data_IF_246647158338
#
_entry.id   IF_246647158338
#
_cell.length_a   1.000
_cell.length_b   1.000
_cell.length_c   1.000
_cell.angle_alpha   90.00
_cell.angle_beta   90.00
_cell.angle_gamma   90.00
#
_symmetry.space_group_name_H-M   'P 1'
#
loop_
_entity.id
_entity.type
_entity.pdbx_description
1 polymer ?
#
# COMPACT_ATOMS: atom_id res chain seq x y z
N UNK A 1 -5.66 -18.66 -53.58
CA UNK A 1 -7.20 -18.28 -53.14
C UNK A 1 -7.64 -18.00 -52.21
N UNK A 2 -8.09 -16.46 -51.86
CA UNK A 2 -8.44 -16.36 -50.69
C UNK A 2 -8.52 -15.92 -49.23
N UNK A 3 -7.82 -15.21 -48.69
CA UNK A 3 -8.35 -13.68 -48.22
C UNK A 3 -8.92 -13.79 -47.21
N UNK A 4 -8.75 -13.44 -45.53
CA UNK A 4 -9.14 -12.79 -44.65
C UNK A 4 -9.93 -13.96 -43.39
N UNK A 5 -9.00 -13.38 -42.22
CA UNK A 5 -9.59 -13.38 -40.96
C UNK A 5 -9.01 -12.39 -40.26
N UNK A 6 -8.57 -11.24 -40.84
CA UNK A 6 -7.79 -10.02 -40.34
C UNK A 6 -9.34 -9.20 -40.29
N UNK A 7 -10.22 -9.08 -40.39
CA UNK A 7 -10.77 -7.96 -40.49
C UNK A 7 -11.46 -7.79 -38.82
N UNK A 8 -10.80 -6.87 -38.44
CA UNK A 8 -11.94 -5.88 -37.02
C UNK A 8 -10.68 -5.77 -35.73
N UNK A 9 -9.99 -4.94 -35.84
CA UNK A 9 -9.94 -4.55 -34.82
C UNK A 9 -9.26 -2.89 -34.61
N UNK A 10 -9.40 -1.99 -35.02
CA UNK A 10 -8.97 -0.54 -35.08
C UNK A 10 -10.07 0.66 -34.36
N UNK A 11 -10.83 0.51 -33.28
CA UNK A 11 -11.61 1.68 -32.55
C UNK A 11 -10.90 1.68 -31.03
N UNK A 12 -10.22 1.81 -30.75
CA UNK A 12 -9.50 2.52 -29.10
C UNK A 12 -8.85 3.68 -29.64
N UNK A 13 -8.35 4.27 -30.79
CA UNK A 13 -7.85 5.30 -30.64
C UNK A 13 -8.67 7.14 -30.76
N UNK A 14 -9.05 6.66 -31.60
CA UNK A 14 -9.94 7.91 -32.12
C UNK A 14 -10.88 8.37 -30.38
N UNK A 15 -11.13 7.57 -30.11
CA UNK A 15 -12.24 8.07 -29.09
C UNK A 15 -11.38 8.58 -27.90
N UNK A 16 -10.09 8.91 -28.04
CA UNK A 16 -9.16 9.25 -26.88
C UNK A 16 -8.80 10.69 -27.07
N UNK A 17 -8.42 10.83 -28.38
CA UNK A 17 -8.26 12.65 -28.99
C UNK A 17 -9.74 13.08 -28.97
N UNK A 18 -11.10 12.62 -28.92
CA UNK A 18 -12.41 13.27 -29.25
C UNK A 18 -12.77 13.02 -27.54
N UNK A 19 -12.10 12.77 -26.56
CA UNK A 19 -12.71 12.62 -25.47
C UNK A 19 -11.84 13.57 -24.89
N UNK A 20 -11.31 14.01 -25.14
CA UNK A 20 -10.15 15.12 -25.04
C UNK A 20 -10.84 16.54 -25.33
N UNK A 21 -11.39 16.70 -26.26
CA UNK A 21 -12.39 17.24 -26.85
C UNK A 21 -13.20 18.18 -26.59
N UNK A 22 -14.34 16.86 -25.82
CA UNK A 22 -15.30 17.15 -26.11
C UNK A 22 -15.57 17.46 -24.08
N UNK A 23 -14.75 17.30 -23.17
CA UNK A 23 -14.88 17.44 -21.37
C UNK A 23 -15.76 16.75 -21.11
N UNK A 24 -16.17 15.40 -21.61
CA UNK A 24 -17.32 14.51 -21.19
C UNK A 24 -16.48 13.39 -20.34
N UNK A 25 -17.56 13.04 -19.41
CA UNK A 25 -17.43 11.81 -18.25
C UNK A 25 -15.63 11.56 -17.64
N UNK A 26 -15.47 11.24 -17.60
CA UNK A 26 -13.81 11.06 -17.07
C UNK A 26 -13.07 12.08 -16.90
N UNK A 27 -12.38 12.54 -17.62
CA UNK A 27 -11.80 13.98 -18.25
C UNK A 27 -12.08 14.99 -17.46
N UNK A 28 -13.46 14.99 -17.50
CA UNK A 28 -14.68 16.40 -16.51
C UNK A 28 -14.21 15.77 -14.92
N UNK A 29 -14.04 14.54 -15.05
CA UNK A 29 -13.91 14.26 -13.13
C UNK A 29 -12.48 14.12 -12.94
N UNK A 30 -11.60 14.24 -13.86
CA UNK A 30 -10.04 14.20 -13.68
C UNK A 30 -9.85 15.26 -13.15
N UNK A 31 -10.56 16.86 -13.94
CA UNK A 31 -10.01 18.11 -14.26
C UNK A 31 -10.31 18.79 -12.59
N UNK A 32 -11.99 18.19 -12.16
CA UNK A 32 -12.37 18.61 -11.10
C UNK A 32 -11.38 18.24 -9.91
N UNK A 33 -11.20 16.84 -10.00
CA UNK A 33 -10.09 16.33 -8.95
C UNK A 33 -9.09 17.06 -9.02
N UNK A 34 -7.84 17.33 -10.16
CA UNK A 34 -7.07 18.34 -10.55
C UNK A 34 -7.03 19.68 -9.39
N UNK A 35 -8.41 20.07 -10.01
CA UNK A 35 -8.59 21.59 -9.36
C UNK A 35 -8.77 21.34 -7.68
N UNK A 36 -9.48 20.37 -7.39
CA UNK A 36 -9.48 20.23 -5.43
C UNK A 36 -8.11 20.47 -5.14
N UNK A 37 -7.30 19.46 -5.75
CA UNK A 37 -6.07 19.13 -5.22
C UNK A 37 -4.94 20.46 -4.85
N UNK A 38 -5.27 21.02 -6.19
CA UNK A 38 -4.69 22.57 -6.07
C UNK A 38 -5.05 23.44 -5.05
N UNK A 39 -6.25 23.16 -4.99
CA UNK A 39 -7.10 24.12 -3.94
C UNK A 39 -6.59 23.61 -2.27
N UNK A 40 -6.44 22.30 -1.75
CA UNK A 40 -5.97 21.80 -0.88
C UNK A 40 -4.46 22.60 -0.89
N UNK A 41 -3.65 21.67 -1.61
CA UNK A 41 -2.15 22.17 -1.36
C UNK A 41 -2.23 23.98 -1.38
N UNK A 42 -2.83 24.64 -2.05
CA UNK A 42 -2.29 26.40 -1.92
C UNK A 42 -3.00 26.50 -0.45
N UNK A 43 -3.82 26.13 -0.10
CA UNK A 43 -4.76 25.70 1.60
C UNK A 43 -3.37 25.51 2.33
N UNK A 44 -2.47 24.35 1.94
CA UNK A 44 -1.81 23.71 3.17
C UNK A 44 -0.49 24.73 3.40
N UNK A 45 -0.09 24.92 1.88
CA UNK A 45 0.96 25.92 1.88
C UNK A 45 0.95 27.67 2.13
N UNK A 46 -0.49 27.79 2.44
CA UNK A 46 -0.51 29.13 2.39
C UNK A 46 -0.50 29.12 4.18
N UNK A 47 -0.96 28.00 5.25
CA UNK A 47 -1.51 27.62 6.52
C UNK A 47 0.37 27.51 7.18
N UNK A 48 0.92 26.64 6.25
CA UNK A 48 2.17 26.41 6.59
C UNK A 48 3.28 27.93 6.42
N UNK A 49 3.03 28.62 5.46
CA UNK A 49 3.68 29.79 5.47
C UNK A 49 3.41 31.02 6.85
N UNK A 50 2.17 30.76 7.34
CA UNK A 50 1.82 31.81 7.99
C UNK A 50 1.85 31.03 9.37
N UNK A 51 2.69 29.50 9.70
CA UNK A 51 3.34 29.22 10.95
C UNK A 51 4.63 29.57 10.66
N UNK A 52 5.39 29.62 9.46
CA UNK A 52 7.45 29.74 9.57
C UNK A 52 7.22 31.37 10.22
N UNK A 53 6.44 32.16 10.09
CA UNK A 53 6.57 33.46 10.92
C UNK A 53 6.70 33.02 12.41
N UNK A 54 5.69 31.84 12.57
CA UNK A 54 6.19 32.33 14.11
C UNK A 54 7.14 31.11 14.84
N UNK A 55 7.51 29.66 13.93
CA UNK A 55 8.37 29.09 14.73
C UNK A 55 9.07 28.19 13.96
N UNK A 56 10.02 29.13 12.85
CA UNK A 56 11.41 28.49 12.38
C UNK A 56 11.14 26.88 11.90
N UNK A 57 10.11 26.27 11.13
CA UNK A 57 9.94 25.04 10.90
C UNK A 57 10.52 24.70 9.94
N UNK A 58 11.51 23.59 9.98
CA UNK A 58 12.10 23.24 9.34
C UNK A 58 11.27 21.95 8.44
N UNK A 59 10.70 22.28 7.82
CA UNK A 59 9.63 21.32 6.52
C UNK A 59 10.47 21.40 5.94
N UNK A 60 10.44 20.49 4.62
CA UNK A 60 11.69 20.19 3.63
C UNK A 60 10.61 21.21 2.34
N UNK A 61 9.29 21.40 2.58
CA UNK A 61 8.18 22.12 1.76
C UNK A 61 8.68 23.65 1.98
N UNK A 62 9.41 24.08 3.10
CA UNK A 62 9.64 25.42 3.58
C UNK A 62 11.48 25.89 2.84
N UNK A 63 11.75 24.52 3.35
CA UNK A 63 13.20 24.74 2.60
C UNK A 63 13.00 25.50 1.49
N UNK A 64 12.72 24.30 0.55
CA UNK A 64 11.75 24.81 -1.10
C UNK A 64 11.42 25.72 -1.36
N UNK A 65 10.17 26.94 -0.41
CA UNK A 65 10.26 27.58 -0.79
C UNK A 65 11.02 28.79 -0.09
N UNK A 66 11.77 28.84 0.86
CA UNK A 66 13.09 29.47 1.06
C UNK A 66 14.22 29.52 0.14
N UNK A 67 14.31 28.67 -0.98
CA UNK A 67 15.05 28.99 -1.91
C UNK A 67 14.96 29.47 -3.32
N UNK A 68 13.73 30.54 -3.24
CA UNK A 68 13.27 31.14 -4.17
C UNK A 68 12.84 30.26 -5.24
N UNK A 69 11.87 28.76 -5.10
CA UNK A 69 11.30 28.58 -5.77
C UNK A 69 10.35 28.88 -6.20
N UNK A 70 9.50 29.21 -7.23
CA UNK A 70 8.09 29.75 -7.47
C UNK A 70 7.19 28.95 -6.68
N UNK A 71 5.94 29.33 -6.18
CA UNK A 71 4.80 28.57 -5.03
C UNK A 71 4.39 27.83 -6.17
N UNK A 72 4.27 27.52 -7.18
CA UNK A 72 3.62 26.47 -8.17
C UNK A 72 4.34 25.87 -8.96
N UNK A 73 5.23 26.11 -8.78
CA UNK A 73 6.65 24.97 -8.90
C UNK A 73 6.94 24.16 -7.72
N UNK A 74 7.00 24.66 -6.27
CA UNK A 74 6.80 23.72 -4.84
C UNK A 74 5.56 22.80 -4.90
N UNK A 75 4.59 23.42 -5.30
CA UNK A 75 3.39 22.53 -5.34
C UNK A 75 3.18 21.85 -6.27
N UNK A 76 3.50 21.64 -7.73
CA UNK A 76 3.57 20.49 -8.56
C UNK A 76 4.46 19.67 -8.58
N UNK A 77 5.78 19.91 -7.42
CA UNK A 77 7.07 18.63 -7.45
C UNK A 77 5.75 17.99 -5.70
N UNK A 78 5.69 18.69 -5.06
CA UNK A 78 4.74 18.32 -4.03
C UNK A 78 3.97 17.02 -4.51
N UNK A 79 2.47 17.44 -5.08
CA UNK A 79 2.03 16.58 -6.16
C UNK A 79 2.10 15.39 -6.95
N UNK A 80 3.43 15.79 -7.36
CA UNK A 80 4.66 14.71 -8.16
C UNK A 80 5.42 13.72 -7.04
N UNK A 81 5.95 14.62 -6.31
CA UNK A 81 6.50 13.08 -4.91
C UNK A 81 5.27 12.60 -4.56
N UNK A 82 4.07 12.82 -4.12
CA UNK A 82 2.25 12.58 -3.43
C UNK A 82 2.32 11.37 -4.57
N UNK A 83 2.05 11.66 -5.50
CA UNK A 83 1.44 10.32 -6.78
C UNK A 83 1.77 9.50 -7.21
N UNK A 84 3.78 9.44 -7.01
CA UNK A 84 4.85 8.19 -7.28
C UNK A 84 5.01 7.57 -6.00
N UNK A 85 5.03 8.46 -4.81
CA UNK A 85 4.76 7.63 -3.40
C UNK A 85 4.33 6.83 -2.93
N UNK A 86 2.99 7.30 -3.26
CA UNK A 86 1.56 6.37 -3.01
C UNK A 86 1.34 5.14 -3.67
N UNK A 87 1.64 5.55 -5.25
CA UNK A 87 1.15 3.86 -5.99
C UNK A 87 2.53 3.03 -5.75
N UNK A 88 3.66 3.31 -5.52
CA UNK A 88 4.57 2.68 -5.65
C UNK A 88 4.87 1.91 -3.95
N UNK A 89 4.81 2.95 -3.21
CA UNK A 89 4.10 2.36 -1.79
C UNK A 89 3.49 1.33 -1.29
N UNK A 90 2.12 1.96 -2.29
CA UNK A 90 0.83 0.96 -1.75
C UNK A 90 1.33 -0.46 -2.58
N UNK A 91 1.76 -0.70 -4.00
CA UNK A 91 2.13 -1.71 -4.63
C UNK A 91 3.47 -2.85 -3.69
N UNK A 92 4.23 -1.78 -2.95
CA UNK A 92 5.62 -2.81 -1.87
C UNK A 92 4.68 -2.81 -1.24
N UNK A 93 3.59 -2.78 -0.15
CA UNK A 93 3.41 -3.24 0.43
C UNK A 93 2.16 -4.45 0.06
N UNK A 94 1.39 -4.02 -0.74
CA UNK A 94 0.81 -5.30 -0.76
C UNK A 94 1.37 -6.33 -1.48
N UNK A 95 2.89 -6.32 -1.97
CA UNK A 95 3.42 -7.15 -1.93
C UNK A 95 4.52 -7.99 -0.74
N UNK A 96 4.44 -7.02 -0.31
CA UNK A 96 5.43 -7.16 1.19
C UNK A 96 4.37 -8.52 2.20
N UNK A 97 2.81 -7.65 2.17
CA UNK A 97 1.87 -8.53 3.06
C UNK A 97 1.45 -10.11 2.29
N UNK A 98 1.62 -9.74 0.80
CA UNK A 98 1.53 -11.21 -0.02
C UNK A 98 2.07 -12.38 0.66
N UNK A 99 3.92 -11.67 0.68
CA UNK A 99 4.96 -12.40 1.18
C UNK A 99 5.04 -13.02 2.71
N UNK A 100 4.59 -12.06 3.58
CA UNK A 100 4.45 -12.59 5.00
C UNK A 100 3.30 -13.34 4.82
N UNK A 101 1.95 -13.03 4.37
CA UNK A 101 0.83 -14.57 3.86
C UNK A 101 1.16 -15.75 3.95
N UNK A 102 2.00 -15.24 2.74
CA UNK A 102 2.83 -16.71 2.43
C UNK A 102 3.79 -17.55 3.10
N UNK A 103 4.58 -17.00 4.13
CA UNK A 103 5.01 -17.49 4.37
C UNK A 103 4.84 -17.77 6.03
N UNK A 104 3.63 -17.41 6.89
CA UNK A 104 2.77 -17.76 7.67
C UNK A 104 2.11 -18.59 7.42
N UNK A 105 1.84 -18.70 6.00
CA UNK A 105 0.57 -20.08 6.21
C UNK A 105 1.45 -21.01 5.81
N UNK A 106 3.10 -21.07 5.17
CA UNK A 106 3.61 -22.25 5.43
C UNK A 106 4.08 -22.90 6.49
N UNK A 107 4.46 -21.80 7.58
CA UNK A 107 4.69 -21.91 8.90
C UNK A 107 3.33 -22.74 9.50
N UNK A 108 2.44 -22.12 9.26
CA UNK A 108 0.99 -23.28 9.82
C UNK A 108 0.60 -24.14 9.38
N UNK A 109 1.27 -24.40 8.52
CA UNK A 109 1.24 -25.81 7.52
C UNK A 109 1.05 -27.18 8.76
N UNK A 110 -0.48 -27.95 8.88
CA UNK A 110 -0.87 -28.50 9.50
C UNK A 110 0.20 -29.79 10.13
N UNK A 111 0.46 -29.59 8.94
CA UNK A 111 1.14 -31.24 8.72
C UNK A 111 2.60 -31.20 9.50
N UNK A 112 3.25 -30.13 9.38
CA UNK A 112 4.50 -29.58 10.27
C UNK A 112 4.13 -29.82 11.98
N UNK A 113 3.02 -29.04 12.44
CA UNK A 113 2.33 -28.81 13.64
C UNK A 113 2.06 -30.06 13.96
N UNK A 114 1.28 -31.21 13.31
CA UNK A 114 0.70 -32.40 13.88
C UNK A 114 2.20 -33.38 13.93
N UNK A 115 3.11 -32.84 13.26
CA UNK A 115 4.64 -33.89 13.50
C UNK A 115 5.52 -33.45 14.55
N UNK A 116 5.46 -31.92 14.84
CA UNK A 116 6.31 -31.78 16.21
C UNK A 116 4.81 -31.85 17.79
N UNK A 117 3.57 -31.81 17.18
CA UNK A 117 2.75 -31.99 18.50
C UNK A 117 2.91 -33.31 18.66
N UNK A 118 3.47 -34.30 18.00
CA UNK A 118 3.83 -36.20 18.06
C UNK A 118 4.68 -36.05 18.60
N UNK A 119 5.60 -35.54 18.33
CA UNK A 119 7.02 -36.00 19.03
C UNK A 119 7.09 -35.17 20.36
N UNK A 120 6.56 -33.95 21.03
CA UNK A 120 6.33 -33.75 21.74
C UNK A 120 5.27 -34.77 23.11
N UNK A 121 4.48 -34.97 22.47
CA UNK A 121 3.37 -36.11 22.98
C UNK A 121 3.81 -37.47 23.55
N UNK A 122 4.96 -37.69 22.34
CA UNK A 122 5.83 -38.97 22.69
C UNK A 122 6.94 -39.30 23.60
N UNK A 123 7.36 -37.71 23.65
CA UNK A 123 8.28 -37.10 24.86
C UNK A 123 8.38 -37.25 26.06
N UNK A 124 7.21 -36.04 26.52
CA UNK A 124 6.26 -36.15 27.48
C UNK A 124 5.69 -38.00 28.06
N UNK A 125 5.22 -38.44 27.33
CA UNK A 125 4.26 -40.21 27.42
C UNK A 125 5.86 -41.16 27.88
N UNK A 126 7.24 -40.66 27.12
CA UNK A 126 8.29 -41.33 27.37
C UNK A 126 8.58 -41.34 28.98
N UNK A 127 8.78 -39.75 29.20
CA UNK A 127 9.12 -39.09 30.51
C UNK A 127 8.11 -39.85 31.48
N UNK A 128 6.77 -39.80 31.14
CA UNK A 128 5.84 -40.12 32.97
C UNK A 128 5.90 -41.23 32.85
N UNK A 129 6.03 -42.27 31.59
CA UNK A 129 6.70 -43.85 31.73
C UNK A 129 7.94 -44.20 32.38
N UNK A 130 8.76 -43.45 32.37
CA UNK A 130 10.03 -43.84 32.95
C UNK A 130 10.22 -42.59 34.09
N UNK A 131 9.90 -41.82 34.49
CA UNK A 131 10.50 -40.93 35.69
C UNK A 131 8.68 -40.66 36.39
N UNK A 132 7.65 -41.00 36.21
CA UNK A 132 6.56 -40.61 37.51
C UNK A 132 6.61 -41.51 38.59
N UNK A 133 7.04 -41.37 39.66
CA UNK A 133 6.52 -41.48 40.87
C UNK A 133 5.07 -41.44 41.02
N UNK A 134 4.33 -42.02 40.89
CA UNK A 134 2.89 -42.31 41.36
C UNK A 134 2.66 -41.35 42.73
N UNK A 135 2.19 -40.32 42.30
CA UNK A 135 0.82 -40.11 43.52
C UNK A 135 -0.63 -40.44 43.41
N UNK A 136 -0.70 -41.82 43.65
CA UNK A 136 -1.75 -42.23 43.19
C UNK A 136 -2.99 -41.84 44.41
N UNK A 137 -2.90 -40.36 44.70
CA UNK A 137 -4.13 -39.36 45.57
C UNK A 137 -4.05 -37.89 44.94
N UNK A 138 -4.96 -37.84 43.93
CA UNK A 138 -6.03 -37.00 43.84
C UNK A 138 -7.42 -36.94 44.36
N UNK A 139 -7.61 -37.03 45.60
CA UNK A 139 -9.22 -37.11 45.92
C UNK A 139 -9.41 -36.24 45.46
N UNK A 140 -10.95 -36.41 44.44
CA UNK A 140 -11.71 -35.29 44.20
C UNK A 140 -12.84 -35.24 45.36
N UNK A 141 -12.52 -33.99 46.10
CA UNK A 141 -13.76 -34.28 46.69
C UNK A 141 -15.03 -32.98 46.15
#
# INVERSE_FOLDING_TARGET
>A
MSISKDLLRPRKFCCRKCKRALNLGSEKKLKEFMNFIHSSVNEIIQAKKRKLEKDGANDLLLKFLGAGLDDEMVRDMVISFLMAGRDTTSAALTWLFWRVRAALVCFLKPKTLKQYVGRIDEEIRFHLKNHWYGNNEIKAD
#
